data_IF_320482879867
#
_entry.id   IF_320482879867
#
_cell.length_a   1.000
_cell.length_b   1.000
_cell.length_c   1.000
_cell.angle_alpha   90.00
_cell.angle_beta   90.00
_cell.angle_gamma   90.00
#
_symmetry.space_group_name_H-M   'P 1'
#
loop_
_entity.id
_entity.type
_entity.pdbx_description
1 polymer ?
#
# COMPACT_ATOMS: atom_id res chain seq x y z
N UNK A 1 15.20 10.95 19.69
CA UNK A 1 14.92 9.83 19.84
C UNK A 1 15.11 9.57 18.46
N UNK A 2 15.54 8.72 17.70
CA UNK A 2 15.45 8.45 16.26
C UNK A 2 14.13 7.37 15.70
N UNK A 3 13.56 7.04 14.86
CA UNK A 3 12.83 6.01 14.75
C UNK A 3 12.67 5.66 12.92
N UNK A 4 13.76 4.50 12.88
CA UNK A 4 13.38 4.05 12.01
C UNK A 4 11.98 2.69 11.82
N UNK A 5 10.95 3.17 11.11
CA UNK A 5 10.09 2.19 10.91
C UNK A 5 10.41 1.23 9.60
N UNK A 6 10.08 0.09 10.05
CA UNK A 6 9.81 -1.42 8.56
C UNK A 6 11.30 -1.32 7.93
N UNK A 7 12.55 -1.08 8.37
CA UNK A 7 13.88 -1.38 7.79
C UNK A 7 14.22 -2.84 7.09
N UNK A 8 14.49 -2.95 6.21
CA UNK A 8 14.00 -4.23 5.49
C UNK A 8 16.03 -4.57 5.26
N UNK A 9 16.23 -5.60 4.76
CA UNK A 9 17.31 -6.04 4.22
C UNK A 9 18.15 -6.50 2.78
N UNK A 10 18.08 -4.45 2.32
CA UNK A 10 18.26 -4.32 1.39
C UNK A 10 19.56 -3.32 1.30
N UNK A 11 19.99 -2.85 0.18
CA UNK A 11 21.25 -2.10 0.26
C UNK A 11 20.95 -0.90 -0.48
N UNK A 12 19.30 -0.80 -0.34
CA UNK A 12 19.02 0.90 -1.02
C UNK A 12 18.97 1.54 0.50
N UNK A 13 18.25 3.06 0.16
CA UNK A 13 18.89 3.90 1.08
C UNK A 13 17.41 3.43 2.03
N UNK A 14 18.08 3.37 3.32
CA UNK A 14 17.18 3.10 4.21
C UNK A 14 17.00 1.75 4.77
N UNK A 15 17.78 1.05 4.00
CA UNK A 15 18.30 -0.54 4.20
C UNK A 15 19.63 -1.01 6.01
N UNK A 16 19.14 -2.23 6.17
CA UNK A 16 20.24 -2.04 7.30
C UNK A 16 21.53 -1.74 7.04
N UNK A 17 21.90 -2.31 5.65
CA UNK A 17 23.20 -1.74 4.94
C UNK A 17 23.48 -0.18 5.10
N UNK A 18 22.68 0.29 4.52
CA UNK A 18 22.87 1.79 4.32
C UNK A 18 22.68 2.81 5.63
N UNK A 19 21.67 2.53 6.66
CA UNK A 19 21.97 2.95 7.99
C UNK A 19 23.07 2.91 8.74
N UNK A 20 23.91 1.32 8.69
CA UNK A 20 24.99 1.18 9.49
C UNK A 20 26.13 1.80 8.56
N UNK A 21 25.96 2.26 7.18
CA UNK A 21 27.37 2.20 6.68
C UNK A 21 27.73 4.01 6.81
N UNK A 22 26.69 4.58 6.72
CA UNK A 22 26.16 5.97 6.18
C UNK A 22 25.55 6.85 7.45
N UNK A 23 24.43 6.34 8.26
CA UNK A 23 23.94 7.31 9.59
C UNK A 23 24.42 6.79 10.75
N UNK A 24 24.65 5.52 10.98
CA UNK A 24 25.37 5.53 12.12
C UNK A 24 26.17 5.17 12.86
N UNK A 25 27.57 5.14 12.01
CA UNK A 25 28.96 5.51 12.29
C UNK A 25 29.10 7.07 11.64
N UNK A 26 28.14 7.87 11.57
CA UNK A 26 28.23 9.77 11.39
C UNK A 26 27.96 10.02 13.20
N UNK A 27 26.76 9.31 13.60
CA UNK A 27 26.29 9.69 14.83
C UNK A 27 27.29 9.22 16.11
N UNK A 28 27.28 8.14 15.85
CA UNK A 28 28.30 7.78 16.84
C UNK A 28 29.28 8.48 17.41
N UNK A 29 29.59 9.42 16.64
CA UNK A 29 30.45 10.89 16.69
C UNK A 29 29.98 11.70 17.56
N UNK A 30 28.54 12.24 17.53
CA UNK A 30 28.19 13.46 18.04
C UNK A 30 27.25 13.58 19.41
N UNK A 31 26.62 12.71 20.02
CA UNK A 31 26.02 12.45 21.36
C UNK A 31 25.53 11.20 21.55
N UNK A 32 25.01 11.28 22.89
CA UNK A 32 24.31 10.05 23.47
C UNK A 32 22.85 9.57 22.77
N UNK A 33 22.84 8.96 21.56
CA UNK A 33 21.12 9.34 20.78
C UNK A 33 20.50 8.03 21.05
N UNK A 34 19.08 7.72 21.27
CA UNK A 34 18.61 6.51 21.54
C UNK A 34 17.69 6.33 19.89
N UNK A 35 17.68 5.04 19.48
CA UNK A 35 17.10 4.75 18.16
C UNK A 35 16.42 3.73 18.25
N UNK A 36 15.21 3.90 18.03
CA UNK A 36 14.10 2.87 17.72
C UNK A 36 14.20 2.32 15.99
N UNK A 37 14.12 1.04 15.99
CA UNK A 37 14.34 0.29 14.78
C UNK A 37 12.84 -0.62 14.88
N UNK A 38 12.26 -0.52 14.12
CA UNK A 38 11.12 -1.38 13.82
C UNK A 38 11.25 -2.15 12.22
N UNK A 39 11.85 -3.39 12.44
CA UNK A 39 12.05 -4.54 11.43
C UNK A 39 11.84 -6.41 11.34
N UNK A 40 11.70 -6.57 10.38
CA UNK A 40 11.56 -8.03 10.16
C UNK A 40 12.80 -8.84 10.09
N UNK A 41 13.60 -8.00 9.60
CA UNK A 41 14.75 -8.70 9.21
C UNK A 41 15.64 -9.20 10.58
N UNK A 42 16.46 -10.07 11.06
CA UNK A 42 17.76 -10.48 12.27
C UNK A 42 18.87 -9.97 11.88
N UNK A 43 18.73 -9.44 10.86
CA UNK A 43 20.14 -8.51 10.50
C UNK A 43 20.79 -7.25 12.03
N UNK A 44 19.70 -7.00 12.58
CA UNK A 44 20.11 -6.00 13.69
C UNK A 44 20.21 -7.01 14.88
N UNK A 45 20.78 -8.30 14.89
CA UNK A 45 20.77 -9.02 16.34
C UNK A 45 22.41 -9.09 16.81
N UNK A 46 23.43 -8.71 15.70
CA UNK A 46 24.69 -9.20 16.54
C UNK A 46 25.34 -7.64 16.65
N UNK A 47 25.67 -7.49 17.60
CA UNK A 47 26.82 -6.09 18.46
C UNK A 47 28.12 -5.76 17.35
N UNK A 48 27.73 -6.12 15.92
CA UNK A 48 28.69 -6.44 15.09
C UNK A 48 28.59 -4.46 14.59
N UNK A 49 29.93 -4.14 14.37
CA UNK A 49 29.96 -2.37 13.71
C UNK A 49 29.60 -1.24 14.31
N UNK A 50 29.47 -0.77 15.34
CA UNK A 50 29.51 0.67 15.65
C UNK A 50 28.08 1.06 16.08
N UNK A 51 27.28 0.17 16.39
CA UNK A 51 26.33 0.46 16.71
C UNK A 51 25.78 0.87 18.55
N UNK A 52 26.61 0.64 19.00
CA UNK A 52 26.54 0.84 20.58
C UNK A 52 25.74 -0.23 21.29
N UNK A 53 24.88 -0.33 22.18
CA UNK A 53 24.29 -0.81 23.53
C UNK A 53 22.39 -1.53 22.32
N UNK A 54 22.92 -2.77 22.10
CA UNK A 54 21.27 -3.02 21.01
C UNK A 54 20.55 -3.54 21.72
N UNK A 55 19.02 -3.04 22.26
CA UNK A 55 18.31 -3.66 23.29
C UNK A 55 16.85 -4.38 22.03
N UNK A 56 16.96 -5.25 22.17
CA UNK A 56 15.75 -6.28 21.10
C UNK A 56 14.50 -6.38 21.92
N UNK A 57 13.84 -5.93 21.28
CA UNK A 57 12.18 -6.35 21.79
C UNK A 57 11.28 -6.93 21.43
N UNK A 58 11.22 -8.11 20.97
CA UNK A 58 10.38 -9.20 20.15
C UNK A 58 9.00 -8.50 20.19
N UNK A 59 8.66 -8.66 19.17
CA UNK A 59 7.13 -8.33 19.11
C UNK A 59 6.38 -9.33 18.65
N UNK A 60 6.04 -10.17 19.85
CA UNK A 60 5.11 -11.49 19.68
C UNK A 60 3.35 -11.39 19.54
N UNK A 61 3.36 -12.75 18.89
CA UNK A 61 2.03 -12.23 18.59
C UNK A 61 0.83 -12.13 20.08
N UNK A 62 -0.33 -11.40 19.78
CA UNK A 62 -0.96 -11.25 21.02
C UNK A 62 -1.92 -12.80 22.07
N UNK A 63 -1.30 -12.67 23.06
CA UNK A 63 -1.92 -13.58 23.57
C UNK A 63 -3.32 -14.23 23.73
N UNK A 64 -3.79 -15.32 24.20
CA UNK A 64 -5.01 -15.92 23.96
C UNK A 64 -6.35 -14.91 24.11
N UNK A 65 -6.11 -14.24 25.57
CA UNK A 65 -6.65 -13.72 26.40
C UNK A 65 -6.90 -12.16 25.95
N UNK A 66 -6.12 -11.86 25.61
CA UNK A 66 -5.92 -10.26 25.27
C UNK A 66 -6.56 -10.29 23.63
N UNK A 67 -6.30 -11.27 22.59
CA UNK A 67 -7.09 -11.47 21.49
C UNK A 67 -8.76 -11.58 21.54
N UNK A 68 -8.88 -12.46 22.92
CA UNK A 68 -10.28 -12.55 22.81
C UNK A 68 -11.08 -11.25 23.68
N UNK A 69 -10.44 -10.93 24.38
CA UNK A 69 -11.02 -9.66 24.78
C UNK A 69 -10.99 -8.45 23.77
N UNK A 70 -10.20 -8.32 22.96
CA UNK A 70 -10.33 -7.23 21.63
C UNK A 70 -11.08 -7.76 20.85
N UNK A 71 -11.62 -9.19 20.45
CA UNK A 71 -12.62 -9.22 19.55
C UNK A 71 -13.99 -9.12 20.23
N UNK A 72 -14.53 -9.30 21.95
CA UNK A 72 -15.48 -8.98 22.60
C UNK A 72 -15.38 -7.72 23.09
N UNK A 73 -14.45 -6.56 23.08
CA UNK A 73 -14.56 -5.03 23.24
C UNK A 73 -15.62 -5.13 24.26
N UNK A 74 -16.12 -4.01 24.88
CA UNK A 74 -16.53 -3.46 26.18
C UNK A 74 -17.69 -4.33 26.55
N UNK A 75 -18.05 -5.09 25.25
CA UNK A 75 -19.52 -5.27 25.77
C UNK A 75 -19.42 -6.53 26.77
N UNK A 76 -20.95 -6.63 27.94
CA UNK A 76 -20.87 -7.87 28.66
C UNK A 76 -21.34 -9.09 27.62
N UNK A 77 -20.10 -9.97 27.35
CA UNK A 77 -20.46 -11.08 26.51
C UNK A 77 -20.66 -12.62 26.96
N UNK A 78 -21.77 -12.85 26.03
CA UNK A 78 -22.54 -14.38 27.12
C UNK A 78 -21.47 -15.42 26.30
N UNK A 79 -22.04 -16.33 27.47
CA UNK A 79 -21.15 -17.39 27.10
C UNK A 79 -20.56 -17.82 25.12
N UNK A 80 -21.73 -17.56 24.34
CA UNK A 80 -21.68 -18.05 22.85
C UNK A 80 -20.63 -16.90 22.53
N UNK A 81 -20.53 -15.68 22.83
CA UNK A 81 -19.56 -15.14 22.43
C UNK A 81 -18.06 -14.95 22.76
N UNK A 82 -17.74 -15.20 24.14
CA UNK A 82 -16.56 -15.77 24.28
C UNK A 82 -15.83 -17.33 23.32
N UNK A 83 -17.34 -18.19 23.38
CA UNK A 83 -16.88 -19.20 22.39
C UNK A 83 -16.68 -19.28 21.11
N UNK A 84 -17.59 -18.10 20.53
CA UNK A 84 -17.57 -17.56 19.35
C UNK A 84 -15.51 -16.81 19.03
N UNK A 85 -15.43 -16.11 20.21
CA UNK A 85 -14.29 -15.54 19.56
C UNK A 85 -13.30 -16.31 20.33
N UNK A 86 -12.99 -16.76 21.11
CA UNK A 86 -12.21 -18.47 21.23
C UNK A 86 -11.85 -19.15 19.68
N UNK A 87 -12.85 -19.64 19.21
CA UNK A 87 -13.06 -19.88 17.63
C UNK A 87 -12.11 -19.16 16.64
N UNK A 88 -12.26 -17.82 16.81
CA UNK A 88 -11.92 -16.62 16.01
C UNK A 88 -10.45 -17.02 16.19
N UNK A 89 -9.96 -16.34 17.26
CA UNK A 89 -8.44 -16.76 17.44
C UNK A 89 -7.77 -18.34 17.38
N UNK A 90 -8.71 -19.30 17.38
CA UNK A 90 -8.29 -20.47 17.21
C UNK A 90 -7.62 -20.64 15.35
N UNK A 91 -8.16 -19.96 14.84
CA UNK A 91 -8.53 -19.90 13.03
C UNK A 91 -7.46 -18.82 12.60
N UNK A 92 -7.24 -17.63 13.58
CA UNK A 92 -6.52 -16.32 12.88
C UNK A 92 -5.14 -16.38 13.46
N UNK A 93 -5.24 -17.12 14.64
CA UNK A 93 -3.69 -16.91 15.42
C UNK A 93 -4.15 -15.47 16.20
N UNK A 94 -2.75 -15.14 17.36
CA UNK A 94 -2.65 -14.21 17.95
C UNK A 94 -2.13 -12.43 16.92
N UNK A 95 -2.57 -12.80 15.40
CA UNK A 95 -2.31 -11.42 14.63
C UNK A 95 -2.84 -10.30 14.89
N UNK A 96 -2.17 -9.10 15.49
CA UNK A 96 -3.08 -8.16 15.92
C UNK A 96 -3.78 -7.55 14.66
N UNK A 97 -3.52 -7.86 13.69
CA UNK A 97 -4.06 -6.50 12.41
C UNK A 97 -5.41 -7.78 11.74
N UNK A 98 -5.14 -8.70 11.78
CA UNK A 98 -6.29 -9.96 11.48
C UNK A 98 -7.75 -9.68 12.88
N UNK A 99 -7.43 -9.84 13.49
CA UNK A 99 -7.97 -9.67 14.97
C UNK A 99 -8.93 -8.22 15.09
N UNK A 100 -7.96 -6.96 14.60
CA UNK A 100 -8.14 -5.41 14.61
C UNK A 100 -9.35 -5.66 13.57
N UNK A 101 -9.06 -5.71 12.05
CA UNK A 101 -9.91 -5.78 10.86
C UNK A 101 -11.33 -6.64 11.42
N UNK A 102 -11.12 -8.24 11.61
CA UNK A 102 -12.28 -8.51 12.12
C UNK A 102 -13.03 -8.43 13.11
N UNK A 103 -12.79 -7.29 14.16
CA UNK A 103 -13.16 -6.70 15.54
C UNK A 103 -14.00 -5.55 15.20
N UNK A 104 -13.57 -4.97 14.21
CA UNK A 104 -14.17 -3.80 13.26
C UNK A 104 -15.42 -4.13 12.55
N UNK A 105 -14.89 -5.15 11.64
CA UNK A 105 -16.31 -5.66 10.79
C UNK A 105 -17.12 -6.03 11.62
N UNK A 106 -17.11 -6.89 12.63
CA UNK A 106 -17.99 -7.24 13.48
C UNK A 106 -19.12 -6.26 14.07
N UNK A 107 -18.39 -5.17 14.71
CA UNK A 107 -18.83 -4.18 15.74
C UNK A 107 -19.53 -2.96 14.00
N UNK A 108 -19.52 -3.18 12.73
CA UNK A 108 -19.66 -2.13 11.87
C UNK A 108 -21.10 -2.32 12.10
N UNK A 109 -21.80 -1.22 11.20
CA UNK A 109 -23.57 -0.85 10.90
C UNK A 109 -24.12 -2.20 10.34
N UNK A 110 -23.28 -2.05 9.18
CA UNK A 110 -23.72 -3.30 8.28
C UNK A 110 -23.69 -4.90 8.91
N UNK A 111 -22.60 -4.78 9.91
CA UNK A 111 -22.62 -6.28 10.09
C UNK A 111 -24.19 -6.22 10.97
N UNK A 112 -24.18 -5.33 11.82
CA UNK A 112 -25.41 -5.25 12.97
C UNK A 112 -26.90 -5.01 11.84
N UNK A 113 -26.73 -4.50 11.25
CA UNK A 113 -28.02 -4.60 10.46
C UNK A 113 -28.16 -6.04 9.59
N UNK A 114 -27.21 -7.13 9.04
CA UNK A 114 -27.36 -7.88 8.60
C UNK A 114 -27.17 -9.08 9.97
N UNK A 115 -26.79 -9.54 10.64
CA UNK A 115 -26.57 -10.45 11.61
C UNK A 115 -27.25 -10.05 12.49
N UNK A 116 -27.60 -8.47 13.45
CA UNK A 116 -27.79 -8.08 14.73
C UNK A 116 -26.59 -8.14 15.49
N UNK A 117 -26.83 -8.98 17.00
CA UNK A 117 -26.28 -9.51 17.92
C UNK A 117 -25.04 -10.69 17.51
N UNK A 118 -25.53 -11.40 16.47
CA UNK A 118 -24.81 -12.93 16.06
C UNK A 118 -23.64 -12.37 15.26
N UNK A 119 -23.11 -11.28 14.98
CA UNK A 119 -22.44 -10.91 14.11
C UNK A 119 -20.52 -11.65 14.22
N UNK A 120 -20.39 -11.33 15.48
CA UNK A 120 -19.15 -12.63 15.99
C UNK A 120 -19.31 -13.87 15.79
N UNK A 121 -20.53 -14.46 15.85
CA UNK A 121 -20.81 -15.95 15.76
C UNK A 121 -21.24 -16.69 14.05
N UNK A 122 -21.46 -15.85 13.85
CA UNK A 122 -21.44 -15.94 12.09
C UNK A 122 -20.16 -15.79 11.48
N UNK A 123 -18.76 -14.87 11.97
CA UNK A 123 -17.74 -14.88 11.43
C UNK A 123 -16.78 -15.80 11.84
N UNK A 124 -17.29 -16.79 13.28
CA UNK A 124 -16.10 -17.75 13.68
C UNK A 124 -16.90 -19.03 12.57
N UNK A 125 -18.47 -19.02 12.58
CA UNK A 125 -18.96 -20.58 11.94
C UNK A 125 -17.87 -20.05 10.36
N UNK A 126 -17.96 -18.97 9.98
CA UNK A 126 -17.17 -18.96 8.41
C UNK A 126 -16.21 -19.14 8.25
N UNK A 127 -15.65 -18.45 9.23
CA UNK A 127 -14.01 -19.33 9.66
C UNK A 127 -13.64 -20.72 9.44
N UNK A 128 -14.58 -21.31 10.76
CA UNK A 128 -14.47 -22.88 10.84
C UNK A 128 -14.84 -23.70 9.55
N UNK A 129 -15.59 -22.95 8.73
CA UNK A 129 -16.49 -23.79 7.36
C UNK A 129 -15.09 -23.73 6.19
N UNK A 130 -14.06 -22.43 6.69
CA UNK A 130 -13.09 -22.25 5.78
C UNK A 130 -11.86 -23.07 5.53
N UNK A 131 -11.17 -22.78 4.49
CA UNK A 131 -9.82 -23.47 4.85
C UNK A 131 -9.17 -23.02 6.07
N UNK A 132 -8.09 -23.74 6.97
CA UNK A 132 -7.31 -23.18 7.76
C UNK A 132 -5.95 -22.57 7.23
N UNK A 133 -6.02 -21.06 7.85
CA UNK A 133 -4.65 -20.31 7.28
C UNK A 133 -3.56 -21.06 7.48
N UNK A 134 -2.61 -21.22 6.49
CA UNK A 134 -1.34 -21.65 6.55
C UNK A 134 -0.37 -21.00 6.94
N UNK A 135 -0.53 -19.68 7.16
CA UNK A 135 0.37 -18.65 7.44
C UNK A 135 -0.12 -17.11 7.92
N UNK A 136 0.84 -16.61 8.28
CA UNK A 136 0.19 -14.94 8.68
C UNK A 136 -0.27 -14.28 7.71
N UNK A 137 -0.10 -13.87 6.83
CA UNK A 137 -0.35 -13.39 5.81
C UNK A 137 -2.28 -14.30 5.19
N UNK A 138 -2.48 -15.32 4.89
CA UNK A 138 -3.67 -16.18 5.18
C UNK A 138 -4.33 -15.80 6.05
N UNK A 139 -4.19 -15.50 7.30
CA UNK A 139 -4.61 -15.31 8.33
C UNK A 139 -5.47 -13.85 8.35
N UNK A 140 -4.56 -13.27 7.24
CA UNK A 140 -4.68 -11.34 7.28
C UNK A 140 -5.73 -11.64 6.73
N UNK A 141 -5.58 -12.34 5.30
CA UNK A 141 -6.55 -12.45 3.84
C UNK A 141 -7.75 -13.22 4.32
N UNK A 142 -8.10 -14.08 5.56
CA UNK A 142 -8.99 -14.64 5.79
C UNK A 142 -10.31 -13.80 6.73
N UNK A 143 -9.02 -12.74 7.40
CA UNK A 143 -9.76 -12.30 8.38
C UNK A 143 -10.40 -10.75 7.20
N UNK A 144 -9.90 -10.46 6.54
CA UNK A 144 -10.52 -9.03 6.09
C UNK A 144 -11.58 -9.70 4.52
N UNK A 145 -11.38 -10.70 4.23
CA UNK A 145 -12.16 -10.93 3.33
C UNK A 145 -13.97 -10.78 3.55
N UNK A 146 -14.34 -10.88 4.88
CA UNK A 146 -15.66 -10.30 4.70
C UNK A 146 -15.95 -8.97 4.71
N UNK A 147 -14.71 -8.58 5.07
CA UNK A 147 -15.06 -6.83 5.38
C UNK A 147 -14.86 -6.19 3.99
N UNK A 148 -13.77 -6.83 3.13
CA UNK A 148 -13.99 -6.39 1.72
C UNK A 148 -15.02 -6.59 0.92
N UNK A 149 -15.78 -8.11 0.73
CA UNK A 149 -16.77 -8.06 0.07
C UNK A 149 -18.36 -7.18 0.88
N UNK A 150 -18.54 -6.75 1.91
CA UNK A 150 -19.14 -5.91 2.01
C UNK A 150 -18.96 -4.78 1.53
N UNK A 151 -17.37 -4.12 1.31
CA UNK A 151 -17.46 -2.60 0.82
C UNK A 151 -17.35 -2.74 -0.42
N UNK A 152 -17.12 -4.17 -1.37
CA UNK A 152 -17.42 -4.12 -2.71
C UNK A 152 -18.79 -3.88 -3.18
N UNK A 153 -19.77 -4.89 -2.19
CA UNK A 153 -21.13 -4.89 -2.43
C UNK A 153 -21.79 -3.71 -2.05
N UNK A 154 -21.63 -2.67 -0.78
CA UNK A 154 -22.60 -1.77 0.02
C UNK A 154 -21.84 -0.50 -0.40
N UNK A 155 -20.38 -0.41 -1.01
CA UNK A 155 -20.00 0.91 -0.87
C UNK A 155 -18.49 0.71 -2.18
N UNK A 156 -19.22 1.29 -3.39
CA UNK A 156 -18.68 0.86 -4.63
C UNK A 156 -17.64 2.06 -4.66
N UNK A 157 -17.07 3.15 -4.44
CA UNK A 157 -16.80 4.36 -4.05
C UNK A 157 -15.36 4.12 -3.33
N UNK A 158 -15.52 3.77 -2.07
CA UNK A 158 -14.51 3.00 -1.18
C UNK A 158 -13.99 2.16 -1.79
N UNK A 159 -14.51 0.95 -2.61
CA UNK A 159 -13.87 -0.45 -3.32
C UNK A 159 -13.07 -0.21 -3.99
N UNK A 160 -13.38 1.37 -4.99
CA UNK A 160 -12.52 1.82 -5.97
C UNK A 160 -11.17 2.83 -5.19
N UNK A 161 -11.46 3.33 -4.46
CA UNK A 161 -10.22 3.99 -3.52
C UNK A 161 -9.42 2.70 -2.95
N UNK A 162 -10.03 1.65 -2.48
CA UNK A 162 -8.98 0.36 -2.15
C UNK A 162 -8.33 0.07 -3.14
N UNK A 163 -8.63 0.30 -4.33
CA UNK A 163 -8.28 -0.46 -6.10
C UNK A 163 -6.93 0.29 -5.93
N UNK A 164 -7.30 1.72 -5.63
CA UNK A 164 -6.02 2.86 -5.65
C UNK A 164 -5.03 2.49 -4.33
N UNK A 165 -5.47 2.34 -3.29
CA UNK A 165 -4.34 2.29 -2.61
C UNK A 165 -3.82 0.91 -2.57
N UNK A 166 -4.49 -0.59 -3.31
CA UNK A 166 -3.65 -1.16 -3.28
C UNK A 166 -2.32 -1.66 -3.70
N UNK A 167 -2.63 -0.91 -5.06
CA UNK A 167 -1.39 -0.55 -5.68
C UNK A 167 -0.42 0.37 -6.06
N UNK A 168 -0.18 1.38 -4.85
CA UNK A 168 0.36 2.85 -4.58
C UNK A 168 1.14 2.06 -3.56
N UNK A 169 2.26 3.14 -3.17
CA UNK A 169 3.12 3.02 -2.22
C UNK A 169 2.46 2.47 -0.95
N UNK A 170 2.67 2.36 0.46
CA UNK A 170 1.70 2.06 1.26
C UNK A 170 1.77 2.80 2.16
N UNK A 171 2.72 3.60 2.36
CA UNK A 171 2.69 4.86 3.28
C UNK A 171 2.77 6.55 2.44
N UNK A 172 2.67 7.00 3.29
CA UNK A 172 2.04 8.28 3.02
C UNK A 172 1.25 8.74 1.44
N UNK A 173 0.06 7.86 1.02
CA UNK A 173 -0.40 8.17 0.16
C UNK A 173 -1.36 9.12 0.22
N UNK A 174 -1.14 10.35 -1.21
CA UNK A 174 -2.25 11.45 -1.13
C UNK A 174 -3.43 10.84 -0.89
N UNK A 175 -4.10 11.67 -0.02
CA UNK A 175 -6.12 12.19 -0.33
C UNK A 175 -6.63 12.24 -1.40
N UNK A 176 -5.95 13.23 -2.27
CA UNK A 176 -5.64 13.77 -3.64
C UNK A 176 -5.98 12.76 -4.62
N UNK A 177 -4.94 12.13 -5.01
CA UNK A 177 -5.16 10.45 -5.38
C UNK A 177 -5.87 9.65 -5.45
N UNK A 178 -5.95 9.04 -3.96
CA UNK A 178 -6.97 8.08 -3.64
C UNK A 178 -8.47 8.94 -3.84
N UNK A 179 -9.19 10.04 -3.80
CA UNK A 179 -10.03 10.72 -4.24
C UNK A 179 -10.25 10.48 -5.55
N UNK A 180 -9.36 10.24 -6.18
CA UNK A 180 -9.29 9.93 -8.08
C UNK A 180 -9.72 8.55 -8.46
N UNK A 181 -10.12 7.83 -7.73
CA UNK A 181 -10.56 6.15 -7.93
C UNK A 181 -11.68 5.92 -8.68
N UNK A 182 -12.42 7.04 -8.16
CA UNK A 182 -13.61 7.14 -8.81
C UNK A 182 -14.30 8.18 -9.24
N UNK A 183 -15.12 8.72 -9.99
CA UNK A 183 -15.92 9.71 -10.46
C UNK A 183 -17.15 9.94 -8.91
N UNK A 184 -17.35 11.30 -8.32
CA UNK A 184 -17.35 11.60 -7.08
C UNK A 184 -17.13 10.90 -5.85
N UNK A 185 -16.07 9.90 -5.66
CA UNK A 185 -15.41 9.55 -4.57
C UNK A 185 -14.69 10.98 -3.15
N UNK A 186 -15.44 10.71 -2.14
CA UNK A 186 -15.49 11.48 -1.07
C UNK A 186 -14.33 11.40 -0.25
N UNK A 187 -14.37 12.22 1.11
CA UNK A 187 -14.12 12.06 2.59
C UNK A 187 -15.10 10.77 3.07
N UNK A 188 -15.96 11.08 2.72
CA UNK A 188 -17.13 9.55 3.41
C UNK A 188 -16.85 8.66 3.15
N UNK A 189 -16.59 8.28 2.22
CA UNK A 189 -16.29 7.06 0.92
C UNK A 189 -14.53 6.30 2.01
N UNK A 190 -13.70 7.49 2.06
CA UNK A 190 -12.40 6.93 2.89
C UNK A 190 -12.72 6.76 4.83
N UNK A 191 -13.56 7.52 4.90
CA UNK A 191 -13.83 6.93 6.63
C UNK A 191 -14.88 5.80 6.58
N UNK A 192 -15.31 4.85 5.57
CA UNK A 192 -15.61 4.09 5.34
C UNK A 192 -14.29 3.05 5.82
N UNK A 193 -13.57 3.00 4.97
CA UNK A 193 -12.09 2.35 5.17
C UNK A 193 -11.46 2.44 6.32
N UNK A 194 -11.24 3.77 7.18
CA UNK A 194 -10.57 4.17 8.62
C UNK A 194 -11.22 3.48 9.27
N UNK A 195 -12.89 2.99 9.21
CA UNK A 195 -13.48 2.30 10.59
C UNK A 195 -13.13 1.08 10.47
N UNK A 196 -12.94 0.43 9.67
CA UNK A 196 -13.05 -1.15 8.89
C UNK A 196 -11.18 -1.31 9.56
N UNK A 197 -10.14 -0.28 9.82
CA UNK A 197 -8.79 -0.53 9.95
C UNK A 197 -8.23 -1.02 8.25
N UNK A 198 -9.00 -0.88 7.33
CA UNK A 198 -8.31 -1.49 6.11
C UNK A 198 -7.64 -0.08 5.44
N UNK A 199 -7.81 1.11 5.91
CA UNK A 199 -6.63 2.48 5.58
C UNK A 199 -6.58 2.99 7.33
N UNK A 200 -5.29 3.50 7.40
CA UNK A 200 -4.96 4.38 8.59
C UNK A 200 -4.32 6.01 7.85
N UNK A 201 -4.41 6.47 9.17
CA UNK A 201 -3.71 7.77 8.76
C UNK A 201 -1.91 7.71 8.59
N UNK A 202 -1.73 8.84 7.86
CA UNK A 202 -0.11 8.62 7.65
C UNK A 202 0.82 8.94 8.79
N UNK A 203 1.29 8.67 8.67
CA UNK A 203 2.81 8.78 9.85
C UNK A 203 3.24 10.68 10.10
N UNK A 204 3.08 11.30 9.04
CA UNK A 204 3.95 12.89 8.49
C UNK A 204 2.74 13.34 9.49
N UNK A 205 1.67 13.44 9.89
CA UNK A 205 1.06 14.31 10.46
C UNK A 205 0.33 15.51 10.01
N UNK A 206 0.49 15.25 8.18
CA UNK A 206 -0.19 15.68 7.54
C UNK A 206 -1.32 15.35 7.33
N UNK A 207 -2.75 16.23 7.41
CA UNK A 207 -4.22 15.70 7.31
C UNK A 207 -4.77 14.98 6.43
N UNK A 208 -4.01 14.78 5.15
CA UNK A 208 -4.19 14.00 4.17
C UNK A 208 -3.38 13.18 3.77
N UNK A 209 -2.45 12.57 4.23
CA UNK A 209 -1.48 11.28 4.33
C UNK A 209 -2.39 9.90 4.78
N UNK A 210 -2.63 9.07 4.05
CA UNK A 210 -2.79 7.54 4.20
C UNK A 210 -2.14 6.71 4.17
N UNK A 211 -2.14 5.23 5.09
CA UNK A 211 -1.15 4.18 4.93
C UNK A 211 -1.63 3.15 4.38
N UNK A 212 -1.45 1.95 4.10
CA UNK A 212 -2.18 0.59 4.06
C UNK A 212 -1.25 -0.57 4.21
N UNK A 213 -1.70 -1.48 5.28
CA UNK A 213 -0.67 -2.83 5.42
C UNK A 213 -0.49 -3.20 4.40
N UNK A 214 1.08 -3.95 3.89
CA UNK A 214 0.97 -4.53 3.03
C UNK A 214 0.21 -6.16 2.78
N UNK A 215 0.01 -6.45 4.01
CA UNK A 215 -0.73 -7.71 3.77
C UNK A 215 -2.17 -7.28 3.11
N UNK A 216 -3.06 -6.10 3.30
CA UNK A 216 -4.09 -5.38 2.89
C UNK A 216 -3.86 -5.76 1.45
N UNK A 217 -2.57 -4.68 1.36
CA UNK A 217 -2.56 -4.60 -0.73
C UNK A 217 -2.84 -6.23 -0.96
N UNK A 218 -2.14 -6.77 -0.84
CA UNK A 218 -1.93 -8.40 -1.26
C UNK A 218 -3.17 -8.55 -1.38
N UNK A 219 -3.89 -8.66 -0.03
CA UNK A 219 -5.49 -9.16 -0.36
C UNK A 219 -6.44 -8.48 -1.10
N UNK A 220 -6.19 -7.58 -1.11
CA UNK A 220 -7.16 -6.40 -2.24
C UNK A 220 -6.31 -6.26 -3.92
N UNK A 221 -5.05 -7.44 -4.15
CA UNK A 221 -5.04 -6.99 -5.55
C UNK A 221 -5.16 -8.13 -5.96
N UNK A 222 -5.59 -9.71 -4.93
CA UNK A 222 -5.86 -10.85 -5.50
C UNK A 222 -7.48 -10.62 -5.98
N UNK A 223 -8.41 -9.64 -5.70
CA UNK A 223 -9.74 -9.31 -5.90
C UNK A 223 -10.16 -8.09 -6.95
N UNK A 224 -9.10 -7.31 -7.18
CA UNK A 224 -8.97 -6.58 -8.15
C UNK A 224 -7.71 -6.05 -8.73
N UNK A 225 -7.38 -5.38 -10.12
CA UNK A 225 -6.32 -5.33 -10.78
C UNK A 225 -5.81 -3.53 -10.81
N UNK A 226 -5.18 -3.75 -11.83
CA UNK A 226 -4.33 -1.97 -11.21
C UNK A 226 -5.61 -0.35 -11.98
N UNK A 227 -6.22 -1.03 -12.60
CA UNK A 227 -7.29 -0.09 -13.52
C UNK A 227 -7.53 1.26 -12.46
N UNK A 228 -8.02 1.05 -11.92
CA UNK A 228 -8.59 2.29 -11.01
C UNK A 228 -6.95 3.32 -10.46
N UNK A 229 -6.05 2.60 -9.95
CA UNK A 229 -5.18 3.18 -9.59
C UNK A 229 -3.96 3.95 -10.63
N UNK A 230 -3.91 3.08 -11.93
CA UNK A 230 -3.95 3.65 -13.46
C UNK A 230 -4.60 5.20 -13.69
N UNK A 231 -5.99 5.11 -13.52
CA UNK A 231 -6.84 6.06 -14.22
C UNK A 231 -6.62 6.99 -12.96
N UNK A 232 -6.38 6.59 -11.82
CA UNK A 232 -6.49 8.12 -10.36
C UNK A 232 -5.15 8.41 -10.42
N UNK A 233 -4.02 7.97 -11.53
CA UNK A 233 -2.02 8.76 -11.57
C UNK A 233 -2.98 9.55 -12.68
N UNK A 234 -3.17 9.35 -13.83
CA UNK A 234 -3.36 9.68 -14.72
C UNK A 234 -4.41 10.92 -14.56
N UNK A 235 -5.49 10.75 -13.81
CA UNK A 235 -6.33 12.04 -13.68
C UNK A 235 -5.90 13.32 -12.94
N UNK A 236 -4.56 12.85 -11.60
CA UNK A 236 -3.77 13.85 -10.90
C UNK A 236 -2.80 14.41 -11.85
N UNK A 237 -2.31 13.86 -13.16
CA UNK A 237 -1.26 14.13 -14.09
C UNK A 237 -1.99 15.05 -14.59
N UNK A 238 -2.68 14.89 -15.18
CA UNK A 238 -3.94 15.97 -16.42
C UNK A 238 -4.09 17.38 -15.78
N UNK A 239 -3.55 17.25 -14.45
CA UNK A 239 -3.73 18.82 -13.35
C UNK A 239 -2.81 19.31 -13.29
N UNK A 240 -1.50 18.93 -13.59
CA UNK A 240 -0.19 19.76 -13.83
C UNK A 240 -0.40 20.80 -14.81
N UNK A 241 0.02 22.09 -14.70
CA UNK A 241 0.18 22.48 -15.55
C UNK A 241 1.66 23.18 -15.29
N UNK A 242 2.68 23.15 -16.71
CA UNK A 242 3.65 23.19 -16.82
C UNK A 242 4.90 24.51 -16.14
N UNK A 243 3.91 25.86 -16.51
CA UNK A 243 4.40 27.05 -16.03
C UNK A 243 3.87 26.76 -14.71
N UNK A 244 3.32 26.50 -13.46
CA UNK A 244 3.31 26.14 -12.12
C UNK A 244 3.85 25.33 -11.17
N UNK A 245 5.25 25.42 -11.19
CA UNK A 245 6.39 25.18 -10.63
C UNK A 245 5.92 24.53 -8.92
N UNK A 246 4.56 25.39 -8.31
CA UNK A 246 4.19 24.83 -6.98
C UNK A 246 3.85 23.28 -7.15
N UNK A 247 3.36 22.80 -8.15
CA UNK A 247 3.27 21.51 -8.37
C UNK A 247 4.07 20.25 -8.57
N UNK A 248 5.72 20.71 -8.53
CA UNK A 248 6.65 20.03 -8.46
C UNK A 248 6.98 18.79 -7.35
N UNK A 249 6.33 19.70 -6.05
CA UNK A 249 6.41 19.08 -4.84
C UNK A 249 6.00 18.12 -4.25
N UNK A 250 4.54 18.41 -5.32
CA UNK A 250 3.63 17.06 -5.22
C UNK A 250 3.49 15.75 -6.16
N UNK A 251 4.41 16.57 -7.50
CA UNK A 251 4.76 15.75 -8.70
C UNK A 251 5.83 14.42 -8.07
N UNK A 252 6.80 15.20 -7.35
CA UNK A 252 7.93 14.28 -6.68
C UNK A 252 7.27 13.11 -5.70
N UNK A 253 6.53 13.45 -4.71
CA UNK A 253 5.65 12.86 -4.07
C UNK A 253 4.82 11.86 -4.81
N UNK A 254 4.35 12.26 -5.81
CA UNK A 254 3.62 10.65 -6.66
C UNK A 254 4.57 9.72 -6.99
N UNK A 255 6.09 10.22 -7.16
CA UNK A 255 6.74 8.62 -7.81
C UNK A 255 6.71 7.76 -7.19
N UNK A 256 7.33 7.95 -5.83
CA UNK A 256 6.73 6.34 -5.43
C UNK A 256 6.06 5.62 -5.18
N UNK A 257 4.70 6.39 -5.27
CA UNK A 257 3.51 5.42 -5.31
C UNK A 257 3.80 4.99 -7.13
N UNK A 258 3.74 5.48 -8.02
CA UNK A 258 3.98 5.59 -9.79
C UNK A 258 5.28 3.73 -9.47
N UNK A 259 5.89 3.82 -8.97
CA UNK A 259 7.32 3.26 -9.04
C UNK A 259 6.33 1.52 -8.18
N UNK A 260 5.66 1.90 -6.82
CA UNK A 260 5.06 0.94 -6.47
C UNK A 260 4.23 0.19 -7.37
N UNK A 261 3.41 0.89 -8.34
CA UNK A 261 2.09 0.80 -9.16
C UNK A 261 2.92 0.03 -10.16
N UNK A 262 4.03 0.15 -10.80
CA UNK A 262 4.82 -0.45 -11.69
C UNK A 262 5.23 -1.52 -11.31
N UNK A 263 5.43 -1.87 -9.55
CA UNK A 263 6.36 -3.49 -9.35
C UNK A 263 4.87 -4.24 -9.39
N UNK A 264 3.79 -3.59 -8.86
CA UNK A 264 2.16 -4.52 -8.24
C UNK A 264 1.79 -4.97 -9.67
N UNK A 265 1.84 -4.46 -10.59
CA UNK A 265 1.53 -4.84 -12.11
C UNK A 265 2.72 -5.74 -12.70
N UNK A 266 4.06 -5.87 -12.34
CA UNK A 266 5.09 -6.89 -12.64
C UNK A 266 4.67 -8.17 -11.84
N UNK A 267 4.25 -8.12 -10.59
CA UNK A 267 4.39 -9.20 -9.87
C UNK A 267 2.16 -10.13 -9.89
N UNK A 268 1.15 -9.43 -10.34
CA UNK A 268 0.21 -9.48 -10.34
C UNK A 268 -0.21 -10.58 -11.00
N UNK A 269 0.77 -11.79 -11.68
CA UNK A 269 0.51 -13.21 -12.16
C UNK A 269 -0.16 -13.13 -13.50
N UNK A 270 -0.61 -11.77 -14.34
CA UNK A 270 -0.79 -12.17 -15.14
C UNK A 270 -0.11 -10.92 -16.08
N UNK A 271 0.90 -10.62 -16.87
CA UNK A 271 1.47 -9.35 -17.57
C UNK A 271 0.55 -9.22 -18.38
N UNK A 272 -0.47 -8.21 -18.39
CA UNK A 272 -1.50 -7.25 -18.74
C UNK A 272 -0.45 -6.12 -19.12
N UNK A 273 0.51 -6.34 -20.17
CA UNK A 273 1.50 -5.72 -20.91
C UNK A 273 1.13 -4.49 -21.64
N UNK A 274 -0.46 -4.05 -21.48
CA UNK A 274 -1.14 -2.88 -21.47
C UNK A 274 -0.47 -1.91 -20.16
N UNK A 275 -1.38 -3.11 -19.37
CA UNK A 275 -1.28 -1.74 -17.64
C UNK A 275 -0.11 -1.61 -17.96
N UNK A 276 1.27 -2.53 -18.02
CA UNK A 276 2.55 -2.19 -17.92
C UNK A 276 3.11 -0.96 -18.75
N UNK A 277 2.59 -0.83 -19.80
CA UNK A 277 2.84 0.50 -20.53
C UNK A 277 2.48 1.74 -20.54
N UNK A 278 1.07 1.51 -20.09
CA UNK A 278 0.32 2.93 -18.93
C UNK A 278 1.06 3.60 -17.98
N UNK A 279 1.38 2.66 -17.03
CA UNK A 279 2.04 2.86 -15.54
C UNK A 279 3.53 3.24 -16.31
N UNK A 280 4.46 3.37 -17.42
CA UNK A 280 5.69 3.54 -17.36
C UNK A 280 5.27 5.20 -18.29
N UNK A 281 4.36 4.83 -19.36
CA UNK A 281 4.18 6.17 -19.94
C UNK A 281 3.61 7.62 -18.93
N UNK A 282 3.02 7.25 -17.83
CA UNK A 282 2.82 8.29 -16.44
C UNK A 282 4.48 8.55 -15.79
N UNK A 283 4.80 7.73 -15.40
CA UNK A 283 6.41 7.78 -15.24
C UNK A 283 7.28 8.64 -16.37
N UNK A 284 7.13 8.15 -17.46
CA UNK A 284 7.98 9.02 -18.59
C UNK A 284 7.22 10.54 -18.72
N UNK A 285 6.10 10.80 -18.58
CA UNK A 285 5.87 11.85 -18.24
C UNK A 285 5.72 12.78 -16.89
N UNK A 286 5.53 12.27 -16.10
CA UNK A 286 6.53 12.99 -14.73
C UNK A 286 7.70 13.35 -14.58
N UNK A 287 8.44 12.32 -15.25
CA UNK A 287 10.22 12.71 -15.29
C UNK A 287 10.25 13.92 -16.51
N UNK A 288 9.73 13.42 -17.47
CA UNK A 288 10.06 14.84 -18.62
C UNK A 288 9.58 16.25 -18.13
N UNK A 289 8.36 16.28 -17.82
CA UNK A 289 7.56 17.07 -17.47
C UNK A 289 7.93 18.11 -16.55
N UNK A 290 7.68 17.39 -15.35
CA UNK A 290 7.64 17.46 -13.75
C UNK A 290 9.19 17.54 -12.77
N UNK A 291 10.26 16.59 -13.23
CA UNK A 291 11.32 16.26 -12.64
C UNK A 291 12.44 16.73 -13.53
N UNK A 292 12.42 16.62 -14.84
CA UNK A 292 13.51 17.38 -15.79
C UNK A 292 14.57 16.10 -16.06
N UNK A 293 13.84 15.13 -14.76
CA UNK A 293 14.62 13.46 -15.87
C UNK A 293 14.37 13.01 -16.92
N UNK A 294 14.88 13.29 -17.89
CA UNK A 294 15.17 13.11 -18.94
C UNK A 294 15.35 11.76 -19.04
N UNK A 295 16.48 11.20 -18.62
CA UNK A 295 17.14 9.84 -18.71
C UNK A 295 16.13 8.44 -18.62
N UNK A 296 15.31 9.26 -17.05
CA UNK A 296 14.22 8.27 -16.81
C UNK A 296 13.28 8.23 -17.98
N UNK A 297 12.76 9.15 -17.81
CA UNK A 297 11.99 9.45 -19.06
C UNK A 297 12.14 8.37 -20.69
N UNK A 298 13.21 8.75 -21.24
CA UNK A 298 13.19 8.03 -21.91
C UNK A 298 13.34 6.49 -22.25
N UNK A 299 13.45 5.75 -20.29
CA UNK A 299 13.94 4.40 -20.44
C UNK A 299 12.03 4.30 -20.00
N UNK A 300 11.38 4.77 -19.62
CA UNK A 300 10.23 3.94 -19.34
C UNK A 300 9.08 4.93 -20.49
N UNK A 301 9.65 5.42 -21.34
CA UNK A 301 9.13 5.50 -22.71
C UNK A 301 9.36 4.43 -23.63
N UNK A 302 10.46 4.06 -23.71
CA UNK A 302 11.19 2.72 -24.07
C UNK A 302 10.33 1.68 -23.85
N UNK A 303 10.04 0.92 -22.77
CA UNK A 303 9.47 -0.07 -22.12
C UNK A 303 7.55 0.20 -22.83
N UNK A 304 6.98 1.64 -22.34
CA UNK A 304 5.71 1.79 -23.29
C UNK A 304 5.86 1.53 -24.46
N UNK A 305 6.88 1.57 -25.49
CA UNK A 305 6.98 1.93 -27.10
C UNK A 305 7.21 -0.14 -26.96
N UNK A 306 7.70 -0.48 -26.34
CA UNK A 306 8.04 -1.81 -26.81
C UNK A 306 6.38 -2.16 -26.29
N UNK A 307 5.92 -2.52 -25.63
CA UNK A 307 4.22 -2.65 -25.20
C UNK A 307 3.25 -2.62 -26.14
N UNK A 308 3.48 -1.10 -26.38
CA UNK A 308 2.62 -1.10 -27.54
C UNK A 308 2.26 -1.46 -28.53
N UNK A 309 4.41 -1.69 -29.18
CA UNK A 309 4.28 -2.39 -30.47
C UNK A 309 3.97 -3.73 -30.78
N UNK A 310 3.97 -4.32 -28.94
CA UNK A 310 3.66 -5.92 -29.45
C UNK A 310 2.34 -6.19 -29.16
N UNK A 311 1.43 -5.32 -28.86
CA UNK A 311 0.22 -5.27 -28.27
C UNK A 311 -0.64 -4.93 -29.55
N UNK A 312 -0.25 -3.51 -29.95
CA UNK A 312 -1.18 -2.91 -31.04
C UNK A 312 -0.72 -2.53 -32.28
N UNK A 313 0.61 -3.28 -32.49
CA UNK A 313 1.18 -3.51 -33.97
C UNK A 313 1.90 -1.59 -33.55
N UNK A 314 3.20 -1.57 -34.90
CA UNK A 314 3.68 -0.53 -35.16
C UNK A 314 3.29 0.93 -36.37
N UNK A 315 1.63 0.97 -36.44
CA UNK A 315 0.78 1.66 -37.20
C UNK A 315 -0.30 2.28 -36.34
N UNK A 316 -0.06 2.09 -34.82
CA UNK A 316 -1.08 2.37 -33.92
C UNK A 316 -0.71 3.70 -33.73
N UNK A 317 -1.82 4.53 -33.27
CA UNK A 317 -0.97 5.91 -33.07
C UNK A 317 -0.64 6.33 -31.64
N UNK A 318 -0.89 5.07 -30.62
CA UNK A 318 -0.09 5.32 -29.20
C UNK A 318 1.13 5.01 -29.45
N UNK A 319 1.78 3.90 -30.70
CA UNK A 319 3.10 3.90 -30.99
C UNK A 319 3.83 5.43 -31.27
N UNK A 320 3.08 6.06 -32.22
CA UNK A 320 3.20 7.35 -32.87
C UNK A 320 3.55 8.38 -31.17
N UNK A 321 2.57 8.69 -30.44
CA UNK A 321 2.71 9.68 -29.71
C UNK A 321 3.71 8.89 -28.83
N UNK A 322 3.70 7.71 -28.43
CA UNK A 322 4.88 7.23 -27.58
C UNK A 322 6.32 7.93 -28.07
N UNK A 323 6.23 7.76 -29.49
CA UNK A 323 7.90 8.03 -30.18
C UNK A 323 7.59 10.06 -30.60
N UNK A 324 6.76 10.40 -30.36
CA UNK A 324 6.72 11.97 -30.22
C UNK A 324 6.93 12.33 -28.87
N UNK A 325 6.48 11.61 -27.77
CA UNK A 325 7.55 11.88 -26.45
C UNK A 325 8.70 11.70 -26.17
N UNK A 326 9.10 10.67 -26.48
CA UNK A 326 10.44 10.56 -26.83
C UNK A 326 11.43 11.66 -27.84
N UNK A 327 10.90 11.66 -28.32
CA UNK A 327 12.08 13.32 -29.61
C UNK A 327 11.66 14.30 -28.83
N UNK A 328 10.52 14.52 -27.86
CA UNK A 328 9.79 15.64 -27.51
C UNK A 328 11.53 15.74 -26.06
N UNK A 329 11.45 14.42 -25.58
CA UNK A 329 12.49 14.26 -24.17
C UNK A 329 13.98 14.48 -25.24
N UNK A 330 13.98 14.15 -26.19
CA UNK A 330 15.78 14.70 -27.30
C UNK A 330 15.98 16.20 -27.14
N UNK A 331 14.59 16.88 -27.67
CA UNK A 331 14.79 18.31 -28.23
C UNK A 331 14.73 18.80 -26.78
N UNK A 332 14.28 18.45 -25.36
CA UNK A 332 14.85 19.47 -24.04
C UNK A 332 15.89 18.88 -24.03
N UNK A 333 16.72 18.18 -24.12
CA UNK A 333 18.11 17.54 -24.25
C UNK A 333 18.86 18.36 -25.08
N UNK A 334 18.56 19.00 -25.83
CA UNK A 334 19.32 19.34 -27.20
C UNK A 334 19.81 18.45 -28.52
N UNK A 335 19.26 17.50 -28.25
CA UNK A 335 19.69 16.23 -29.38
C UNK A 335 19.21 16.13 -30.04
N UNK A 336 19.10 17.11 -31.01
CA UNK A 336 17.87 17.51 -32.65
C UNK A 336 18.64 16.65 -33.37
N UNK A 337 19.48 15.48 -33.47
CA UNK A 337 19.95 14.75 -34.40
C UNK A 337 19.37 13.14 -34.56
N UNK A 338 18.50 12.87 -32.72
CA UNK A 338 17.98 11.87 -32.26
C UNK A 338 16.60 11.62 -32.66
#
# INVERSE_FOLDING_TARGET
MLVFDNVKDDEDDGGVKWLRQRYFSSLARAASVHVLITSRSDAFRDEQDGLGHICQVPVNELSKDVSIALLLGEKNAGAADCKAAESIYERLGGHALALSVTRKYISSDEAKEMYGNRALQEEAERLEQGERPASADAAVAAAVARALEMVRQKHQRAWAILGVAAHIHPKDMPQTLLLRAAEGCTAADLRVLLRLNLLQWGASGQAQMRSMHRLLQGAVREKQGAHAALAAVWAEIALFEESNVSTWAYARSLMPHVEAMRESVLTGGVYDSIQLGFVNNAEGFICEQLLGDYDRALQAYDVTLRVEREVLGDDHPEVATTRNNIGSVYHAQGRHAE
#
